data_IF_991185862489
#
_entry.id   IF_991185862489
#
_cell.length_a   1.000
_cell.length_b   1.000
_cell.length_c   1.000
_cell.angle_alpha   90.00
_cell.angle_beta   90.00
_cell.angle_gamma   90.00
#
_symmetry.space_group_name_H-M   'P 1'
#
loop_
_entity.id
_entity.type
_entity.pdbx_description
1 polymer ?
#
# COMPACT_ATOMS: atom_id res chain seq x y z
N UNK A 1 11.39 5.45 -25.33
CA UNK A 1 12.47 4.37 -24.58
C UNK A 1 11.90 4.59 -23.00
N UNK A 2 11.71 3.08 -22.89
CA UNK A 2 11.27 3.20 -21.16
C UNK A 2 11.89 3.32 -20.27
N UNK A 3 13.28 3.85 -20.48
CA UNK A 3 14.08 4.40 -19.24
C UNK A 3 14.41 5.73 -18.81
N UNK A 4 13.83 6.22 -20.20
CA UNK A 4 13.73 7.91 -20.10
C UNK A 4 12.20 7.68 -19.55
N UNK A 5 11.56 7.37 -19.80
CA UNK A 5 10.10 7.67 -18.95
C UNK A 5 10.16 7.36 -17.42
N UNK A 6 10.74 6.59 -17.17
CA UNK A 6 11.10 5.97 -15.35
C UNK A 6 11.59 6.99 -14.94
N UNK A 7 12.72 7.78 -15.84
CA UNK A 7 13.70 9.00 -14.72
C UNK A 7 12.89 10.21 -14.90
N UNK A 8 11.63 10.49 -15.56
CA UNK A 8 10.65 11.64 -15.88
C UNK A 8 9.69 11.42 -14.24
N UNK A 9 9.29 10.10 -14.30
CA UNK A 9 8.26 9.76 -12.73
C UNK A 9 6.70 10.74 -13.36
N UNK A 10 6.62 10.76 -14.69
CA UNK A 10 5.44 11.32 -15.19
C UNK A 10 4.50 10.63 -16.09
N UNK A 11 5.14 9.98 -16.98
CA UNK A 11 4.34 9.03 -17.30
C UNK A 11 3.42 7.89 -16.96
N UNK A 12 2.69 7.36 -17.24
CA UNK A 12 1.89 6.06 -16.68
C UNK A 12 2.22 5.14 -16.19
N UNK A 13 3.09 4.58 -16.81
CA UNK A 13 4.34 3.32 -16.15
C UNK A 13 4.66 4.05 -15.44
N UNK A 14 5.83 4.48 -15.36
CA UNK A 14 6.39 5.66 -14.69
C UNK A 14 5.66 5.36 -12.82
N UNK A 15 4.50 5.92 -13.16
CA UNK A 15 3.37 5.99 -11.99
C UNK A 15 2.85 4.53 -11.68
N UNK A 16 2.50 3.75 -12.75
CA UNK A 16 2.23 2.43 -12.15
C UNK A 16 3.59 1.45 -11.70
N UNK A 17 4.40 1.84 -12.11
CA UNK A 17 5.85 1.10 -11.07
C UNK A 17 5.74 1.66 -9.82
N UNK A 18 5.37 3.11 -9.69
CA UNK A 18 5.54 3.35 -8.35
C UNK A 18 4.17 2.74 -7.79
N UNK A 19 3.28 2.64 -7.90
CA UNK A 19 2.52 2.06 -7.20
C UNK A 19 2.54 0.98 -6.54
N UNK A 20 3.11 -0.04 -7.51
CA UNK A 20 3.26 -1.64 -7.39
C UNK A 20 4.53 -1.49 -6.08
N UNK A 21 5.88 -0.67 -6.34
CA UNK A 21 6.52 -0.39 -5.15
C UNK A 21 6.19 -0.41 -4.07
N UNK A 22 4.94 0.68 -3.86
CA UNK A 22 4.76 0.56 -2.91
C UNK A 22 3.80 0.14 -2.03
N UNK A 23 2.97 -0.61 -2.56
CA UNK A 23 1.96 -2.03 -2.84
C UNK A 23 2.91 -3.40 -2.36
N UNK A 24 4.41 -3.44 -2.84
CA UNK A 24 5.04 -4.49 -1.94
C UNK A 24 5.34 -4.77 0.04
N UNK A 25 5.55 -3.31 0.20
CA UNK A 25 5.30 -3.84 1.72
C UNK A 25 4.45 -3.91 2.43
N UNK A 26 3.10 -3.17 1.63
CA UNK A 26 1.93 -3.70 2.24
C UNK A 26 1.48 -5.46 2.26
N UNK A 27 1.59 -5.66 1.03
CA UNK A 27 1.36 -7.09 1.01
C UNK A 27 2.34 -8.13 1.74
N UNK A 28 3.47 -7.70 1.74
CA UNK A 28 4.71 -8.17 2.69
C UNK A 28 4.38 -8.22 4.29
N UNK A 29 3.60 -7.55 4.67
CA UNK A 29 2.98 -7.21 6.46
C UNK A 29 2.30 -7.79 6.42
N UNK A 30 1.03 -7.68 5.21
CA UNK A 30 -0.25 -9.04 4.94
C UNK A 30 0.51 -10.30 5.24
N UNK A 31 1.71 -10.57 4.30
CA UNK A 31 1.88 -12.22 4.44
C UNK A 31 2.44 -12.53 5.67
N UNK A 32 3.21 -11.44 6.89
CA UNK A 32 3.15 -11.88 7.85
C UNK A 32 2.39 -11.66 8.83
N UNK A 33 1.43 -11.74 8.46
CA UNK A 33 0.05 -11.76 9.70
C UNK A 33 0.31 -10.01 10.42
N UNK A 34 0.38 -8.96 9.98
CA UNK A 34 0.81 -8.18 10.02
C UNK A 34 1.68 -7.54 12.01
N UNK A 35 2.61 -8.88 11.65
CA UNK A 35 3.41 -8.47 12.47
C UNK A 35 3.98 -6.86 12.57
N UNK A 36 4.46 -6.47 11.95
CA UNK A 36 5.28 -5.16 12.37
C UNK A 36 4.45 -4.33 12.34
N UNK A 37 2.95 -4.44 12.19
CA UNK A 37 2.04 -3.43 12.12
C UNK A 37 1.90 -3.20 13.68
N UNK A 38 1.76 -4.79 14.45
CA UNK A 38 1.55 -4.77 15.69
C UNK A 38 3.06 -4.70 16.59
N UNK A 39 4.01 -5.06 16.22
CA UNK A 39 4.91 -4.40 16.46
C UNK A 39 5.29 -2.89 17.07
N UNK A 40 4.80 -2.16 15.75
CA UNK A 40 5.26 -0.55 15.89
C UNK A 40 3.55 -0.05 16.30
N UNK A 41 2.70 -0.22 17.13
CA UNK A 41 1.20 0.53 16.65
C UNK A 41 0.82 0.59 15.91
N UNK A 42 0.95 0.22 14.60
CA UNK A 42 0.48 1.37 13.31
C UNK A 42 -1.31 0.76 12.97
N UNK A 43 -1.47 1.87 12.53
CA UNK A 43 -3.31 1.31 12.61
C UNK A 43 -3.99 1.39 11.18
N UNK A 44 -4.62 1.03 10.53
CA UNK A 44 -5.52 0.96 9.52
C UNK A 44 -5.71 2.52 8.84
N UNK A 45 -6.01 3.40 9.74
CA UNK A 45 -5.92 4.77 9.37
C UNK A 45 -4.59 5.02 8.79
N UNK A 46 -3.31 4.82 9.19
CA UNK A 46 -2.24 4.93 9.06
C UNK A 46 -1.69 4.56 7.63
N UNK A 47 -1.85 3.34 7.77
CA UNK A 47 -1.68 2.50 6.63
C UNK A 47 -2.10 3.01 5.58
N UNK A 48 -3.75 2.89 5.36
CA UNK A 48 -4.59 3.98 4.27
C UNK A 48 -3.87 5.12 4.02
N UNK A 49 -3.27 6.40 4.77
CA UNK A 49 -2.65 7.35 4.50
C UNK A 49 -1.54 7.67 3.61
N UNK A 50 -0.48 6.45 4.20
CA UNK A 50 0.80 6.33 3.65
C UNK A 50 0.75 6.05 2.69
N UNK A 51 -0.29 4.94 2.12
CA UNK A 51 -0.24 4.06 0.64
C UNK A 51 -1.28 4.81 -0.27
N UNK A 52 -2.13 5.73 0.21
CA UNK A 52 -2.92 6.72 -0.59
C UNK A 52 -2.68 7.03 -1.94
N UNK A 53 -0.80 7.33 -2.42
CA UNK A 53 -0.52 7.42 -3.07
C UNK A 53 -0.26 6.35 -4.54
N UNK A 54 -1.07 5.34 -4.18
CA UNK A 54 -0.86 4.10 -4.77
C UNK A 54 -2.21 4.37 -6.54
N UNK A 55 -3.05 5.25 -5.93
CA UNK A 55 -4.23 5.54 -6.38
C UNK A 55 -3.84 6.40 -7.16
N UNK A 56 -2.80 7.24 -7.34
CA UNK A 56 -2.71 8.20 -8.33
C UNK A 56 -1.59 7.48 -9.71
N UNK A 57 -1.48 5.97 -9.34
CA UNK A 57 -0.94 5.50 -10.51
C UNK A 57 -1.49 4.52 -10.98
N UNK A 58 -2.24 3.83 -10.22
CA UNK A 58 -3.61 2.56 -10.01
C UNK A 58 -4.77 2.58 -9.50
N UNK A 59 -5.88 3.09 -10.45
CA UNK A 59 -7.24 2.99 -9.39
C UNK A 59 -7.47 1.31 -9.11
N UNK A 60 -7.08 0.54 -10.07
CA UNK A 60 -6.98 -1.01 -9.63
C UNK A 60 -5.91 -1.39 -8.59
N UNK A 61 -4.88 -1.19 -8.24
CA UNK A 61 -3.50 -1.44 -7.49
C UNK A 61 -4.18 -1.07 -6.36
N UNK A 62 -4.71 0.34 -5.90
CA UNK A 62 -5.54 1.00 -4.66
C UNK A 62 -6.72 0.16 -4.42
N UNK A 63 -6.84 -0.44 -5.77
CA UNK A 63 -8.32 -1.27 -4.65
C UNK A 63 -8.15 -2.14 -4.25
N UNK A 64 -6.87 -3.40 -5.10
CA UNK A 64 -6.18 -3.86 -4.10
C UNK A 64 -5.66 -3.42 -2.62
N UNK A 65 -4.91 -2.90 -3.00
CA UNK A 65 -4.69 -1.94 -1.40
C UNK A 65 -5.84 -2.39 -0.20
N UNK A 66 -6.54 -1.51 -0.72
CA UNK A 66 -7.89 -1.35 0.74
C UNK A 66 -8.24 -2.60 0.71
N UNK A 67 -8.13 -3.79 -0.15
CA UNK A 67 -8.74 -5.02 0.28
C UNK A 67 -7.90 -5.53 1.19
N UNK A 68 -6.92 -5.51 1.20
CA UNK A 68 -6.03 -6.19 1.83
C UNK A 68 -5.24 -5.60 3.00
N UNK A 69 -6.11 -4.34 3.18
CA UNK A 69 -5.98 -3.46 4.25
C UNK A 69 -7.04 -3.72 5.63
N UNK A 70 -8.51 -4.32 4.60
CA UNK A 70 -9.77 -4.40 5.13
C UNK A 70 -9.59 -5.97 5.87
N UNK A 71 -9.00 -7.13 5.36
CA UNK A 71 -8.42 -8.18 5.08
C UNK A 71 -7.69 -8.17 6.77
N UNK A 72 -6.72 -7.01 6.84
CA UNK A 72 -5.87 -7.60 7.67
C UNK A 72 -6.99 -6.98 9.15
N UNK A 73 -7.24 -5.86 9.02
CA UNK A 73 -8.61 -5.01 9.95
C UNK A 73 -9.84 -6.37 10.34
N UNK A 74 -10.36 -7.41 9.21
CA UNK A 74 -11.10 -8.22 9.77
C UNK A 74 -9.93 -9.17 10.44
N UNK A 75 -8.94 -9.64 10.21
CA UNK A 75 -8.64 -10.63 10.98
C UNK A 75 -7.92 -10.41 12.11
N UNK A 76 -7.90 -8.86 12.70
CA UNK A 76 -7.45 -8.42 13.73
C UNK A 76 -5.98 -8.30 13.97
N UNK A 77 -5.23 -7.92 12.87
CA UNK A 77 -3.76 -7.85 12.21
C UNK A 77 -3.36 -6.43 12.58
N UNK A 78 -4.53 -5.64 12.31
CA UNK A 78 -4.48 -3.81 12.03
C UNK A 78 -5.58 -3.35 12.73
N UNK A 79 -5.41 -2.66 14.24
CA UNK A 79 -6.72 -1.70 14.00
C UNK A 79 -7.02 -0.70 13.38
N UNK A 80 -8.22 -0.61 13.44
CA UNK A 80 -8.85 0.59 12.38
C UNK A 80 -8.20 2.35 12.55
N UNK A 81 -8.49 2.27 13.87
CA UNK A 81 -7.90 3.50 14.90
C UNK A 81 -6.75 3.21 15.87
N UNK A 82 -6.26 4.70 16.02
CA UNK A 82 -5.06 4.55 17.02
C UNK A 82 -5.40 4.25 18.55
N UNK A 83 -6.76 3.74 19.00
CA UNK A 83 -7.43 3.44 20.05
C UNK A 83 -7.69 2.00 19.98
#
# INVERSE_FOLDING_TARGET
>A
MAALEFEDGTTADARFARALDRLQPLLLNHASAGQAWREHGITADQVRAVNSTIGDGSAALWELAQHVIDDAVTRGWLPETGR
#
